data_IF_725448285409
#
_entry.id   IF_725448285409
#
_cell.length_a   1.000
_cell.length_b   1.000
_cell.length_c   1.000
_cell.angle_alpha   90.00
_cell.angle_beta   90.00
_cell.angle_gamma   90.00
#
_symmetry.space_group_name_H-M   'P 1'
#
loop_
_entity.id
_entity.type
_entity.pdbx_description
1 polymer ?
#
# COMPACT_ATOMS: atom_id res chain seq x y z
N UNK A 1 -15.49 -8.62 -41.83
CA UNK A 1 -16.13 -8.14 -43.72
C UNK A 1 -15.03 -7.01 -43.76
N UNK A 2 -14.52 -7.32 -45.08
CA UNK A 2 -13.80 -6.40 -45.85
C UNK A 2 -12.34 -6.78 -45.89
N UNK A 3 -11.66 -7.89 -46.99
CA UNK A 3 -10.50 -8.01 -46.92
C UNK A 3 -9.89 -7.19 -47.86
N UNK A 4 -8.97 -6.67 -47.66
CA UNK A 4 -8.00 -6.08 -48.99
C UNK A 4 -7.34 -6.92 -49.68
N UNK A 5 -7.45 -6.93 -50.93
CA UNK A 5 -6.72 -7.50 -51.60
C UNK A 5 -5.49 -6.76 -51.95
N UNK A 6 -4.22 -7.95 -52.32
CA UNK A 6 -3.08 -6.69 -52.40
C UNK A 6 -2.82 -6.97 -53.98
N UNK A 7 -2.85 -6.22 -55.27
CA UNK A 7 -2.30 -5.93 -56.32
C UNK A 7 -1.54 -6.19 -57.26
N UNK A 8 -0.73 -7.91 -56.71
CA UNK A 8 0.63 -7.77 -57.48
C UNK A 8 0.05 -8.97 -58.56
N UNK A 9 -0.74 -9.89 -59.03
CA UNK A 9 -0.95 -10.67 -59.23
C UNK A 9 -1.59 -10.42 -61.04
N UNK A 10 -2.06 -8.97 -61.36
CA UNK A 10 -2.28 -8.77 -62.74
C UNK A 10 -1.81 -8.11 -63.71
N UNK A 11 -0.62 -8.11 -63.38
CA UNK A 11 0.90 -7.93 -64.22
C UNK A 11 1.10 -8.76 -65.38
N UNK A 12 1.43 -9.83 -64.42
CA UNK A 12 1.66 -11.09 -65.50
C UNK A 12 1.75 -12.24 -66.14
N UNK A 13 0.07 -11.77 -66.34
CA UNK A 13 -0.68 -12.49 -67.61
C UNK A 13 -0.56 -11.51 -68.81
N UNK A 14 -0.38 -10.60 -68.59
CA UNK A 14 -0.61 -9.41 -70.00
C UNK A 14 0.71 -9.29 -70.85
N UNK A 15 2.13 -9.79 -70.35
CA UNK A 15 2.84 -9.90 -71.19
C UNK A 15 3.48 -10.92 -71.87
N UNK A 16 2.72 -11.91 -71.42
CA UNK A 16 3.09 -13.62 -71.89
C UNK A 16 1.91 -13.72 -73.07
N UNK A 17 1.10 -13.11 -73.51
CA UNK A 17 0.43 -12.93 -74.90
C UNK A 17 0.78 -11.85 -75.91
N UNK A 18 1.72 -11.33 -76.03
CA UNK A 18 2.74 -10.92 -77.48
C UNK A 18 4.04 -11.76 -77.91
N UNK A 19 4.54 -12.64 -77.37
CA UNK A 19 5.65 -12.89 -77.81
C UNK A 19 5.41 -15.07 -78.04
N UNK A 20 4.18 -14.57 -79.26
CA UNK A 20 4.00 -16.45 -79.91
C UNK A 20 4.97 -16.55 -81.27
N UNK A 21 6.17 -17.02 -81.01
CA UNK A 21 7.41 -17.50 -81.98
C UNK A 21 6.46 -18.15 -82.98
N UNK A 22 6.14 -17.72 -84.41
CA UNK A 22 5.70 -19.10 -85.19
C UNK A 22 7.25 -19.87 -85.31
N UNK A 23 7.03 -21.40 -84.93
CA UNK A 23 7.72 -21.99 -85.59
C UNK A 23 8.54 -23.31 -84.31
N UNK A 24 7.55 -24.12 -84.08
CA UNK A 24 8.32 -25.70 -84.02
C UNK A 24 8.39 -26.20 -82.35
N UNK A 25 8.37 -25.55 -81.55
CA UNK A 25 8.76 -25.99 -80.29
C UNK A 25 7.64 -27.06 -79.48
N UNK A 26 8.40 -28.43 -79.71
CA UNK A 26 8.14 -29.59 -79.12
C UNK A 26 6.89 -29.52 -78.19
N UNK A 27 5.32 -29.73 -78.22
CA UNK A 27 4.64 -30.27 -77.08
C UNK A 27 5.63 -30.66 -75.40
N UNK A 28 6.61 -31.33 -75.79
CA UNK A 28 7.45 -32.01 -74.45
C UNK A 28 8.22 -30.87 -73.77
N UNK A 29 8.25 -29.49 -74.32
CA UNK A 29 9.25 -28.26 -73.80
C UNK A 29 8.16 -27.58 -73.02
N UNK A 30 7.09 -27.51 -73.49
CA UNK A 30 5.85 -26.94 -72.88
C UNK A 30 5.44 -27.82 -71.60
N UNK A 31 5.53 -28.92 -71.80
CA UNK A 31 5.06 -29.77 -70.49
C UNK A 31 6.23 -29.74 -69.50
N UNK A 32 7.53 -29.79 -69.26
CA UNK A 32 9.07 -29.76 -68.89
C UNK A 32 8.67 -28.46 -68.29
N UNK A 33 8.47 -27.36 -69.29
CA UNK A 33 7.98 -26.22 -68.06
C UNK A 33 7.43 -25.98 -67.37
N UNK A 34 5.82 -26.57 -67.69
CA UNK A 34 4.77 -26.71 -66.60
C UNK A 34 5.11 -27.40 -65.70
N UNK A 35 5.58 -28.97 -65.54
CA UNK A 35 6.15 -29.22 -64.56
C UNK A 35 7.28 -29.16 -63.74
N UNK A 36 8.20 -28.05 -64.11
CA UNK A 36 9.06 -27.73 -63.26
C UNK A 36 8.61 -26.21 -62.56
N UNK A 37 7.70 -25.97 -63.28
CA UNK A 37 6.84 -24.30 -62.47
C UNK A 37 5.87 -25.16 -61.26
N UNK A 38 5.01 -26.15 -61.58
CA UNK A 38 4.90 -26.92 -60.65
C UNK A 38 5.07 -28.00 -59.39
N UNK A 39 6.57 -28.13 -59.57
CA UNK A 39 7.82 -28.63 -58.81
C UNK A 39 8.29 -27.40 -57.91
N UNK A 40 8.63 -26.25 -58.61
CA UNK A 40 8.80 -24.71 -57.75
C UNK A 40 7.80 -24.10 -57.17
N UNK A 41 6.35 -24.59 -57.55
CA UNK A 41 5.59 -24.16 -56.71
C UNK A 41 5.23 -24.86 -55.57
N UNK A 42 5.84 -26.11 -55.45
CA UNK A 42 5.59 -26.86 -54.95
C UNK A 42 6.45 -26.75 -53.37
N UNK A 43 7.67 -27.24 -54.09
CA UNK A 43 8.87 -27.02 -53.06
C UNK A 43 8.90 -25.19 -52.47
N UNK A 44 8.24 -24.04 -52.59
CA UNK A 44 7.61 -22.95 -51.83
C UNK A 44 6.93 -23.32 -51.19
N UNK A 45 5.75 -24.43 -51.36
CA UNK A 45 4.59 -24.16 -50.50
C UNK A 45 5.37 -25.46 -49.31
N UNK A 46 6.34 -26.11 -49.65
CA UNK A 46 6.86 -27.25 -48.44
C UNK A 46 7.49 -26.40 -47.95
N UNK A 47 8.36 -25.38 -48.15
CA UNK A 47 9.25 -24.44 -47.57
C UNK A 47 8.42 -23.50 -46.43
N UNK A 48 7.60 -22.85 -46.88
CA UNK A 48 6.65 -22.29 -45.83
C UNK A 48 5.32 -23.15 -44.91
N UNK A 49 5.69 -24.71 -44.78
CA UNK A 49 5.25 -25.11 -44.01
C UNK A 49 6.27 -25.95 -42.80
N UNK A 50 7.89 -25.68 -43.08
CA UNK A 50 8.60 -25.52 -42.04
C UNK A 50 8.98 -24.48 -41.39
N UNK A 51 7.83 -23.35 -41.01
CA UNK A 51 7.80 -22.83 -39.71
C UNK A 51 7.75 -23.99 -38.44
N UNK A 52 8.86 -24.26 -38.11
CA UNK A 52 9.64 -24.68 -36.72
C UNK A 52 8.51 -23.53 -36.18
N UNK A 53 7.40 -23.93 -35.36
CA UNK A 53 7.34 -23.18 -33.79
C UNK A 53 8.47 -22.73 -33.26
N UNK A 54 9.24 -21.71 -33.83
CA UNK A 54 10.14 -21.75 -32.59
C UNK A 54 9.49 -21.50 -30.94
N UNK A 55 9.85 -22.41 -30.13
CA UNK A 55 8.89 -22.64 -28.58
C UNK A 55 9.03 -21.36 -27.74
N UNK A 56 7.45 -21.16 -28.19
CA UNK A 56 7.27 -19.75 -27.32
C UNK A 56 7.92 -19.93 -26.22
N UNK A 57 9.35 -19.43 -25.76
CA UNK A 57 10.25 -18.71 -24.90
C UNK A 57 9.54 -17.54 -24.51
N UNK A 58 8.67 -16.71 -24.61
CA UNK A 58 7.86 -15.61 -23.97
C UNK A 58 7.90 -15.82 -22.03
N UNK A 59 8.81 -14.95 -21.38
CA UNK A 59 8.64 -14.86 -20.33
C UNK A 59 6.85 -14.86 -19.89
N UNK A 60 6.85 -15.62 -18.91
CA UNK A 60 5.44 -15.30 -18.11
C UNK A 60 5.85 -14.24 -17.59
N UNK A 61 4.26 -13.61 -16.53
CA UNK A 61 4.65 -12.59 -16.14
C UNK A 61 4.35 -13.12 -14.75
N UNK A 62 5.45 -13.84 -14.20
CA UNK A 62 5.60 -14.63 -13.07
C UNK A 62 7.11 -14.42 -13.00
N UNK A 63 7.51 -14.94 -14.37
CA UNK A 63 9.05 -15.34 -14.50
C UNK A 63 10.18 -13.34 -15.26
N UNK A 64 8.77 -12.43 -15.10
CA UNK A 64 9.21 -11.19 -16.05
C UNK A 64 10.28 -10.32 -15.31
N UNK A 65 11.07 -10.63 -14.91
CA UNK A 65 12.00 -9.31 -13.94
C UNK A 65 12.96 -9.01 -14.77
N UNK A 66 12.55 -7.65 -15.64
CA UNK A 66 13.52 -6.89 -16.55
C UNK A 66 14.96 -5.97 -15.74
N UNK A 67 15.97 -6.72 -16.07
CA UNK A 67 16.75 -5.80 -15.43
C UNK A 67 17.07 -4.16 -16.14
N UNK A 68 16.76 -3.15 -15.51
CA UNK A 68 17.29 -1.72 -15.91
C UNK A 68 18.48 -1.63 -16.61
N UNK A 69 18.90 -1.26 -17.73
CA UNK A 69 19.60 -0.31 -18.02
C UNK A 69 20.46 0.75 -17.93
N UNK A 70 18.68 2.03 -16.83
CA UNK A 70 19.26 3.07 -16.43
C UNK A 70 20.96 3.22 -15.57
N UNK A 71 21.47 4.22 -15.99
CA UNK A 71 22.30 4.71 -15.27
C UNK A 71 22.30 6.09 -14.54
N UNK A 72 21.77 5.32 -13.46
CA UNK A 72 21.04 6.88 -12.64
C UNK A 72 21.30 6.78 -11.12
N UNK A 73 21.64 7.95 -10.10
CA UNK A 73 21.95 8.13 -8.95
C UNK A 73 21.66 6.90 -8.05
N UNK A 74 22.26 6.34 -7.15
CA UNK A 74 22.15 5.45 -6.33
C UNK A 74 22.58 6.19 -5.02
N UNK A 75 21.68 6.69 -3.90
CA UNK A 75 22.06 7.08 -2.73
C UNK A 75 22.10 6.13 -1.59
N UNK A 76 22.93 5.72 -0.93
CA UNK A 76 22.72 4.91 -0.06
C UNK A 76 22.50 5.88 1.54
N UNK A 77 21.35 5.38 1.85
CA UNK A 77 21.18 5.77 3.15
C UNK A 77 20.86 4.88 4.18
N UNK A 78 21.39 4.93 5.09
CA UNK A 78 21.27 3.90 5.91
C UNK A 78 20.64 4.07 7.26
N UNK A 79 19.95 5.85 7.31
CA UNK A 79 19.37 6.03 8.28
C UNK A 79 18.71 7.10 7.77
N UNK A 80 17.53 7.65 8.48
CA UNK A 80 17.25 9.16 8.22
C UNK A 80 17.75 10.17 9.00
N UNK A 81 17.87 11.40 8.08
CA UNK A 81 18.63 12.83 8.37
C UNK A 81 18.64 13.28 9.81
N UNK A 82 17.08 12.77 9.93
CA UNK A 82 16.55 13.89 11.58
C UNK A 82 15.60 13.08 12.27
N UNK A 83 15.98 13.16 13.81
CA UNK A 83 15.04 11.83 14.61
C UNK A 83 13.47 11.42 14.09
N UNK A 84 13.28 10.05 14.52
CA UNK A 84 12.16 10.06 13.80
C UNK A 84 11.19 9.33 14.81
N UNK A 85 9.56 10.04 14.73
CA UNK A 85 8.79 8.63 15.46
C UNK A 85 7.74 8.29 14.59
N UNK A 86 7.77 6.91 14.61
CA UNK A 86 6.85 6.04 13.82
C UNK A 86 5.70 5.64 14.67
N UNK A 87 4.63 6.23 13.69
CA UNK A 87 3.42 6.30 14.31
C UNK A 87 2.77 5.05 14.17
N UNK A 88 3.50 4.06 13.31
CA UNK A 88 2.08 2.63 12.60
C UNK A 88 3.45 1.44 12.92
N UNK A 89 3.49 0.64 13.66
CA UNK A 89 3.81 -0.96 14.01
C UNK A 89 3.18 -1.66 14.70
N UNK A 90 3.54 -3.08 14.34
CA UNK A 90 2.51 -4.27 14.90
C UNK A 90 3.41 -4.70 15.54
N UNK A 91 4.09 -4.63 16.66
CA UNK A 91 4.73 -5.47 17.48
C UNK A 91 3.93 -6.98 18.01
N UNK A 92 3.04 -6.41 18.73
CA UNK A 92 2.13 -7.70 19.50
C UNK A 92 1.91 -9.01 18.14
N UNK A 93 1.39 -8.21 17.30
CA UNK A 93 1.04 -9.18 15.79
C UNK A 93 2.11 -10.14 15.55
N UNK A 94 3.39 -8.97 15.33
CA UNK A 94 4.66 -9.70 14.36
C UNK A 94 5.23 -11.02 15.47
N UNK A 95 5.69 -9.89 16.52
CA UNK A 95 6.33 -10.43 17.43
C UNK A 95 5.69 -11.66 18.35
N UNK A 96 4.53 -11.85 18.43
CA UNK A 96 3.78 -12.66 19.26
C UNK A 96 4.38 -13.29 20.58
N UNK A 97 5.09 -12.15 21.79
CA UNK A 97 5.15 -12.42 22.65
C UNK A 97 6.99 -12.71 22.35
N UNK A 98 7.95 -12.84 21.53
CA UNK A 98 9.34 -12.97 21.21
C UNK A 98 9.68 -11.91 21.58
N UNK A 99 10.52 -11.61 22.76
CA UNK A 99 10.98 -10.37 23.34
C UNK A 99 12.66 -10.54 23.02
N UNK A 100 13.06 -11.23 22.65
CA UNK A 100 14.50 -11.28 21.41
C UNK A 100 14.40 -10.77 20.23
N UNK A 101 13.21 -10.90 19.51
CA UNK A 101 12.65 -10.18 17.73
C UNK A 101 12.49 -8.84 18.26
N UNK A 102 11.77 -8.49 19.57
CA UNK A 102 11.78 -6.78 19.76
C UNK A 102 13.16 -6.27 19.80
N UNK A 103 13.70 -6.69 21.10
CA UNK A 103 15.00 -6.61 21.32
C UNK A 103 15.81 -5.91 19.55
N UNK A 104 15.99 -7.05 19.05
CA UNK A 104 16.59 -6.96 17.85
C UNK A 104 15.95 -5.79 16.97
N UNK A 105 14.49 -5.39 17.13
CA UNK A 105 14.18 -4.49 16.24
C UNK A 105 14.68 -2.75 17.03
N UNK A 106 14.30 -3.08 18.30
CA UNK A 106 15.20 -2.10 19.22
C UNK A 106 16.50 -1.49 18.83
N UNK A 107 17.24 -2.51 18.13
CA UNK A 107 18.55 -2.43 17.79
C UNK A 107 18.43 -1.36 16.10
N UNK A 108 17.47 -1.72 15.46
CA UNK A 108 17.17 -0.85 14.05
C UNK A 108 16.85 -0.29 14.26
N UNK A 109 15.71 0.12 14.94
CA UNK A 109 15.31 1.68 15.12
C UNK A 109 16.25 2.10 15.40
N UNK A 110 16.90 2.02 16.49
CA UNK A 110 18.47 2.94 16.58
C UNK A 110 19.04 3.10 16.28
N UNK A 111 19.65 1.96 14.84
CA UNK A 111 20.30 2.16 13.62
C UNK A 111 19.83 3.44 12.71
N UNK A 112 18.65 3.29 12.15
CA UNK A 112 17.85 4.20 11.89
C UNK A 112 17.07 5.41 12.51
N UNK A 113 17.81 6.00 13.51
CA UNK A 113 17.53 6.86 14.19
C UNK A 113 15.76 7.24 14.34
N UNK A 114 14.78 6.01 14.66
CA UNK A 114 13.73 5.53 15.03
C UNK A 114 13.70 5.73 16.30
N UNK A 115 13.59 7.39 17.31
CA UNK A 115 13.72 7.40 18.65
C UNK A 115 12.70 6.80 19.51
N UNK A 116 11.37 6.84 19.11
CA UNK A 116 10.50 6.43 19.52
C UNK A 116 9.30 5.58 18.02
N UNK A 117 8.62 4.74 18.78
CA UNK A 117 7.29 3.89 17.80
C UNK A 117 6.60 3.40 18.66
N UNK A 118 5.27 3.59 17.87
CA UNK A 118 3.95 3.39 18.76
C UNK A 118 3.17 1.78 17.81
N UNK A 119 2.89 1.08 18.98
CA UNK A 119 2.63 -0.05 18.47
C UNK A 119 0.90 0.30 18.30
N UNK A 120 0.27 -0.41 17.52
CA UNK A 120 -1.03 -0.38 17.69
C UNK A 120 -2.28 -1.70 17.85
N UNK A 121 -1.49 -2.50 18.62
CA UNK A 121 -1.92 -3.53 18.96
C UNK A 121 -2.20 -4.24 20.19
N UNK A 122 -2.45 -2.78 21.08
CA UNK A 122 -2.75 -3.34 22.58
C UNK A 122 -4.39 -3.49 22.46
N UNK A 123 -4.75 -4.80 23.13
CA UNK A 123 -6.26 -5.00 23.06
C UNK A 123 -6.76 -3.45 24.32
N UNK A 124 -7.52 -2.88 23.93
CA UNK A 124 -8.75 -2.19 25.09
C UNK A 124 -9.37 -3.38 25.90
N UNK A 125 -9.36 -2.71 26.95
CA UNK A 125 -9.66 -3.47 28.63
C UNK A 125 -8.37 -4.31 29.16
N UNK A 126 -7.47 -5.02 28.07
CA UNK A 126 -6.93 -6.00 28.68
C UNK A 126 -4.99 -5.74 28.25
N UNK A 127 -4.86 -4.18 28.14
CA UNK A 127 -3.39 -3.63 27.15
C UNK A 127 -2.52 -3.90 27.87
N UNK A 128 -2.73 -4.34 29.63
CA UNK A 128 -1.66 -4.66 30.65
C UNK A 128 -0.56 -5.32 30.11
N UNK A 129 -0.70 -6.63 29.54
CA UNK A 129 0.16 -7.77 29.00
C UNK A 129 1.07 -6.95 28.12
N UNK A 130 0.41 -6.26 26.89
CA UNK A 130 0.74 -5.69 25.88
C UNK A 130 2.04 -4.38 26.39
N UNK A 131 1.13 -3.54 27.16
CA UNK A 131 2.03 -2.42 27.77
C UNK A 131 3.31 -3.58 28.52
N UNK A 132 3.35 -4.78 29.28
CA UNK A 132 4.77 -4.97 29.55
C UNK A 132 5.54 -5.60 28.84
N UNK A 133 4.83 -6.14 27.63
CA UNK A 133 5.80 -6.97 26.77
C UNK A 133 6.44 -5.73 25.98
N UNK A 134 6.11 -4.95 25.63
CA UNK A 134 6.12 -3.57 24.71
C UNK A 134 7.51 -3.04 25.78
N UNK A 135 7.22 -2.48 26.80
CA UNK A 135 7.66 -1.55 28.34
C UNK A 135 9.14 -1.84 28.15
N UNK A 136 9.35 -3.04 28.96
CA UNK A 136 9.93 -3.89 29.49
C UNK A 136 11.63 -3.62 29.43
N UNK A 137 12.27 -2.42 30.20
CA UNK A 137 13.33 -1.39 29.47
C UNK A 137 13.34 -0.92 28.00
N UNK A 138 12.30 -0.59 27.56
CA UNK A 138 12.15 0.11 26.43
C UNK A 138 10.63 1.07 26.87
N UNK A 139 10.41 1.71 27.67
CA UNK A 139 9.41 2.71 28.35
C UNK A 139 9.38 3.90 27.33
N UNK A 140 10.54 4.51 26.85
CA UNK A 140 11.51 5.59 26.23
C UNK A 140 10.56 5.57 24.78
N UNK A 141 11.29 4.42 24.17
CA UNK A 141 11.33 4.07 22.93
C UNK A 141 10.09 3.39 22.51
N UNK A 142 9.24 3.12 23.14
CA UNK A 142 8.23 2.03 22.43
C UNK A 142 6.42 3.20 23.51
N UNK A 143 5.74 2.85 22.57
CA UNK A 143 4.30 3.46 23.22
C UNK A 143 3.37 2.49 22.52
N UNK A 144 2.26 2.83 22.83
CA UNK A 144 0.80 2.35 22.95
C UNK A 144 0.03 2.56 22.25
N UNK A 145 -1.10 2.85 21.02
CA UNK A 145 -2.45 2.92 20.94
C UNK A 145 -3.10 1.39 21.16
N UNK A 146 -4.15 1.52 21.58
CA UNK A 146 -5.32 0.66 22.12
C UNK A 146 -5.78 0.10 20.65
N UNK A 147 -6.64 -0.85 20.37
CA UNK A 147 -8.19 -1.29 19.70
C UNK A 147 -8.96 -2.28 19.86
N UNK A 148 -10.13 -1.94 19.44
CA UNK A 148 -11.16 -2.69 20.18
C UNK A 148 -11.24 -3.51 19.21
N UNK A 149 -11.65 -4.73 20.33
CA UNK A 149 -12.14 -6.48 19.86
C UNK A 149 -13.62 -6.45 19.77
N UNK A 150 -14.06 -6.34 18.62
CA UNK A 150 -15.90 -6.38 18.42
C UNK A 150 -16.24 -7.87 18.59
N UNK A 151 -15.54 -8.49 18.13
CA UNK A 151 -15.12 -10.19 18.04
C UNK A 151 -15.87 -10.53 19.81
N UNK A 152 -14.85 -10.49 20.79
CA UNK A 152 -14.59 -11.40 21.72
C UNK A 152 -14.61 -12.42 21.90
N UNK A 153 -15.88 -13.34 23.31
CA UNK A 153 -15.47 -14.47 22.79
C UNK A 153 -16.85 -15.02 21.71
N UNK A 154 -17.47 -14.06 21.04
CA UNK A 154 -18.60 -14.23 19.78
C UNK A 154 -17.74 -15.14 18.71
N UNK A 155 -19.03 -15.35 18.33
CA UNK A 155 -18.93 -16.15 16.55
C UNK A 155 -19.30 -15.98 15.76
N UNK A 156 -18.50 -15.60 14.64
CA UNK A 156 -18.88 -14.72 13.51
C UNK A 156 -20.09 -15.35 12.56
N UNK A 157 -19.92 -16.93 12.84
CA UNK A 157 -21.13 -17.46 12.02
C UNK A 157 -22.63 -17.19 13.17
N UNK A 158 -22.68 -16.84 14.07
CA UNK A 158 -23.82 -15.96 14.93
C UNK A 158 -23.62 -14.73 15.62
N UNK A 159 -23.69 -13.44 14.45
CA UNK A 159 -23.35 -12.36 14.95
C UNK A 159 -23.54 -11.84 16.69
N UNK A 160 -25.30 -12.56 16.56
CA UNK A 160 -25.85 -11.96 17.69
C UNK A 160 -25.07 -12.26 19.12
N UNK A 161 -23.83 -13.60 18.99
CA UNK A 161 -22.73 -13.01 19.87
C UNK A 161 -21.35 -12.70 20.23
N UNK A 162 -21.63 -11.92 19.35
CA UNK A 162 -20.22 -10.66 19.42
C UNK A 162 -20.13 -9.50 19.73
N UNK A 163 -19.07 -9.38 20.58
CA UNK A 163 -19.16 -8.51 21.77
C UNK A 163 -19.75 -7.19 21.26
N UNK A 164 -19.53 -6.66 19.77
CA UNK A 164 -20.03 -5.45 19.73
C UNK A 164 -21.39 -5.08 19.73
N UNK A 165 -22.03 -6.16 19.54
CA UNK A 165 -23.74 -6.66 19.67
C UNK A 165 -24.41 -7.11 20.89
N UNK A 166 -23.62 -7.07 22.27
CA UNK A 166 -24.00 -7.00 23.54
C UNK A 166 -24.42 -5.46 23.76
N UNK A 167 -25.40 -6.20 24.66
CA UNK A 167 -25.53 -4.20 25.98
C UNK A 167 -24.61 -4.34 26.50
N UNK A 168 -24.52 -2.69 26.03
CA UNK A 168 -23.79 -1.96 27.09
C UNK A 168 -22.59 -1.97 26.18
N UNK A 169 -22.17 -2.63 25.73
CA UNK A 169 -21.35 -2.68 24.28
C UNK A 169 -19.88 -1.26 24.63
N UNK A 170 -20.55 -0.36 23.67
CA UNK A 170 -19.99 0.99 23.53
C UNK A 170 -19.65 1.94 25.34
N UNK A 171 -20.62 1.92 25.72
CA UNK A 171 -20.34 1.88 27.41
C UNK A 171 -19.22 1.66 28.20
N UNK A 172 -19.15 0.37 27.72
CA UNK A 172 -17.63 -0.98 28.51
C UNK A 172 -16.16 0.07 27.52
N UNK A 173 -16.55 0.21 26.70
CA UNK A 173 -16.04 0.56 25.38
C UNK A 173 -15.15 2.26 26.15
N UNK A 174 -16.23 3.16 26.69
CA UNK A 174 -15.99 4.24 26.73
C UNK A 174 -15.29 4.31 28.10
N UNK A 175 -15.64 3.51 29.64
CA UNK A 175 -15.23 2.79 30.41
C UNK A 175 -13.54 3.03 30.39
N UNK A 176 -13.37 1.57 29.74
CA UNK A 176 -12.13 1.23 29.32
C UNK A 176 -11.50 2.49 28.92
N UNK A 177 -11.30 2.94 27.55
CA UNK A 177 -10.33 3.83 27.38
C UNK A 177 -10.09 4.74 28.26
N UNK A 178 -11.09 5.56 29.18
CA UNK A 178 -10.64 6.50 30.45
C UNK A 178 -9.73 5.48 31.05
N UNK A 179 -9.57 4.62 31.82
CA UNK A 179 -8.81 3.57 32.14
C UNK A 179 -7.80 3.31 31.62
N UNK A 180 -7.52 3.08 30.00
CA UNK A 180 -6.34 2.87 29.45
C UNK A 180 -5.75 4.16 29.19
N UNK A 181 -6.44 5.64 29.20
CA UNK A 181 -5.60 6.79 29.57
C UNK A 181 -4.37 6.84 30.60
N UNK A 182 -5.08 6.07 31.76
CA UNK A 182 -4.36 6.25 32.98
C UNK A 182 -2.67 5.87 33.18
N UNK A 183 -3.34 4.49 32.27
CA UNK A 183 -2.33 3.52 32.02
C UNK A 183 -1.16 3.57 30.70
N UNK A 184 -1.15 5.33 30.07
CA UNK A 184 -0.14 5.94 29.54
C UNK A 184 -0.32 5.47 27.88
N UNK A 185 -1.71 4.55 27.90
CA UNK A 185 -2.00 4.58 26.30
C UNK A 185 -1.95 6.14 25.94
N UNK A 186 -1.49 6.17 24.24
CA UNK A 186 -1.63 7.54 23.30
C UNK A 186 -3.18 7.53 22.41
N UNK A 187 -3.47 6.49 22.31
CA UNK A 187 -4.62 6.56 21.41
C UNK A 187 -5.68 5.22 20.93
N UNK A 188 -6.26 5.45 20.31
CA UNK A 188 -7.40 4.74 19.58
C UNK A 188 -6.66 4.36 18.69
N UNK A 189 -6.68 2.45 17.96
CA UNK A 189 -6.82 2.14 15.97
C UNK A 189 -8.14 1.71 15.59
N UNK A 190 -8.86 1.69 15.12
CA UNK A 190 -9.93 1.27 14.28
C UNK A 190 -8.85 0.66 13.15
N UNK A 191 -8.92 -0.41 13.00
CA UNK A 191 -8.88 -1.73 11.58
C UNK A 191 -10.35 -1.41 10.85
N UNK A 192 -9.49 -1.77 9.70
CA UNK A 192 -10.41 -1.67 8.20
C UNK A 192 -11.67 -2.76 8.35
N UNK A 193 -11.82 -3.68 9.09
CA UNK A 193 -12.78 -4.89 9.36
C UNK A 193 -13.87 -3.99 9.90
N UNK A 194 -13.67 -3.03 10.82
CA UNK A 194 -14.91 -2.26 10.83
C UNK A 194 -15.20 -0.96 9.80
N UNK A 195 -16.27 -1.35 9.25
CA UNK A 195 -17.03 -1.19 7.64
C UNK A 195 -16.85 -1.96 6.93
N UNK A 196 -16.05 -3.21 6.78
CA UNK A 196 -15.60 -3.90 5.76
C UNK A 196 -16.49 -5.29 6.31
N UNK A 197 -15.67 -5.79 7.30
CA UNK A 197 -16.23 -7.36 8.22
C UNK A 197 -17.10 -7.28 9.10
N UNK A 198 -16.97 -6.01 9.87
CA UNK A 198 -17.75 -6.58 11.03
C UNK A 198 -19.22 -6.71 11.18
N UNK A 199 -19.66 -7.12 11.89
CA UNK A 199 -21.33 -7.10 12.05
C UNK A 199 -22.65 -7.09 12.76
N UNK A 200 -23.01 -6.58 12.24
CA UNK A 200 -24.50 -6.49 13.34
C UNK A 200 -25.18 -7.66 13.62
N UNK A 201 -26.17 -7.64 14.48
CA UNK A 201 -26.52 -8.59 15.38
C UNK A 201 -27.55 -9.57 14.22
N UNK A 202 -27.93 -8.82 13.06
CA UNK A 202 -28.78 -9.30 12.23
C UNK A 202 -28.15 -9.76 10.51
N UNK A 203 -26.58 -9.94 11.19
CA UNK A 203 -25.54 -10.03 9.99
C UNK A 203 -25.84 -9.15 8.99
N UNK A 204 -25.82 -7.82 9.16
CA UNK A 204 -25.83 -6.91 8.05
C UNK A 204 -23.96 -5.82 8.67
N UNK A 205 -23.34 -5.34 8.08
CA UNK A 205 -22.09 -5.09 7.69
C UNK A 205 -22.20 -3.85 8.94
N UNK A 206 -21.84 -3.47 10.22
CA UNK A 206 -21.39 -2.27 10.58
C UNK A 206 -21.12 -1.49 9.65
N UNK A 207 -21.86 0.23 9.86
CA UNK A 207 -21.59 1.37 8.63
C UNK A 207 -20.57 2.00 9.80
N UNK A 208 -19.41 2.74 9.36
CA UNK A 208 -18.11 3.26 9.69
C UNK A 208 -18.59 4.45 10.42
N UNK A 209 -20.17 5.05 10.30
CA UNK A 209 -20.53 6.26 10.78
C UNK A 209 -21.86 6.18 11.54
N UNK A 210 -22.10 5.03 11.82
CA UNK A 210 -23.18 4.30 12.99
C UNK A 210 -23.00 5.15 13.66
N UNK A 211 -24.08 5.48 14.67
CA UNK A 211 -24.03 6.62 15.53
C UNK A 211 -24.39 6.16 16.95
N UNK A 212 -24.34 4.32 16.90
CA UNK A 212 -23.79 3.88 18.32
C UNK A 212 -22.77 3.94 18.71
N UNK A 213 -21.74 4.06 18.18
CA UNK A 213 -20.72 4.20 18.13
C UNK A 213 -19.88 6.24 18.24
N UNK A 214 -20.63 6.70 18.10
CA UNK A 214 -19.79 8.21 18.51
C UNK A 214 -19.97 8.42 19.93
N UNK A 215 -20.34 8.03 20.86
CA UNK A 215 -19.87 7.69 22.16
C UNK A 215 -17.90 7.67 21.96
N UNK A 216 -17.78 6.71 21.99
CA UNK A 216 -16.47 6.47 21.43
C UNK A 216 -15.22 7.62 20.50
N UNK A 217 -15.70 8.17 19.79
CA UNK A 217 -15.52 9.20 19.23
C UNK A 217 -14.91 10.25 19.84
N UNK A 218 -16.25 10.26 20.78
CA UNK A 218 -16.50 11.81 21.40
C UNK A 218 -15.19 12.07 22.58
N UNK A 219 -15.20 10.35 23.29
CA UNK A 219 -14.67 10.12 24.50
C UNK A 219 -12.80 10.50 24.09
N UNK A 220 -12.79 9.85 22.95
CA UNK A 220 -11.37 9.81 22.43
C UNK A 220 -10.95 11.15 22.37
N UNK A 221 -11.99 12.31 21.55
CA UNK A 221 -11.82 13.88 22.21
C UNK A 221 -11.69 14.56 23.16
N UNK A 222 -12.51 14.29 24.14
CA UNK A 222 -12.51 14.72 25.68
C UNK A 222 -11.07 14.13 26.66
N UNK A 223 -10.31 13.03 25.92
CA UNK A 223 -9.19 12.69 26.57
C UNK A 223 -8.07 13.18 25.73
N UNK A 224 -8.44 13.59 24.91
CA UNK A 224 -7.01 13.87 23.81
C UNK A 224 -6.25 12.41 23.31
N UNK A 225 -6.90 12.07 22.97
CA UNK A 225 -6.63 10.53 22.62
C UNK A 225 -6.77 10.62 21.31
N UNK A 226 -5.78 10.51 20.17
CA UNK A 226 -5.51 10.59 18.44
C UNK A 226 -6.73 9.35 18.06
N UNK A 227 -7.03 9.32 17.34
CA UNK A 227 -7.83 7.92 16.60
C UNK A 227 -7.37 7.81 15.23
N UNK A 228 -6.06 6.82 14.88
CA UNK A 228 -5.31 6.42 13.56
C UNK A 228 -6.70 5.38 13.09
N UNK A 229 -7.78 5.85 12.28
CA UNK A 229 -8.85 5.13 11.47
C UNK A 229 -8.30 4.29 9.85
N UNK A 230 -7.63 3.68 10.06
CA UNK A 230 -7.65 2.52 8.53
C UNK A 230 -9.18 2.39 8.13
N UNK A 231 -9.65 2.38 6.88
CA UNK A 231 -10.18 2.89 6.14
C UNK A 231 -10.18 2.58 4.66
N UNK A 232 -10.79 1.13 4.16
CA UNK A 232 -10.67 0.68 2.69
C UNK A 232 -9.49 0.41 2.80
N UNK A 233 -8.82 0.27 1.47
CA UNK A 233 -7.66 -0.25 1.09
C UNK A 233 -7.23 0.48 -0.21
N UNK A 234 -6.40 0.50 -1.25
CA UNK A 234 -5.95 0.94 -2.79
C UNK A 234 -7.22 0.49 -3.83
N UNK A 235 -7.12 1.54 -4.09
CA UNK A 235 -8.53 1.24 -5.29
C UNK A 235 -8.92 -0.18 -6.20
N UNK A 236 -7.49 -0.52 -6.08
CA UNK A 236 -7.32 -2.09 -7.15
C UNK A 236 -7.81 -3.35 -6.41
N UNK A 237 -8.32 -3.32 -4.74
CA UNK A 237 -8.33 -4.08 -4.00
C UNK A 237 -9.86 -3.89 -4.21
N UNK A 238 -10.49 -3.42 -4.68
CA UNK A 238 -12.12 -3.08 -5.04
C UNK A 238 -12.68 -3.99 -6.66
N UNK A 239 -11.74 -4.01 -7.67
CA UNK A 239 -11.64 -4.29 -8.50
C UNK A 239 -11.10 -5.92 -9.10
N UNK A 240 -11.47 -6.21 -9.78
CA UNK A 240 -11.52 -7.65 -10.00
C UNK A 240 -10.21 -8.23 -10.28
N UNK A 241 -9.54 -9.24 -9.75
CA UNK A 241 -8.16 -9.70 -10.02
C UNK A 241 -8.10 -10.37 -11.48
N UNK A 242 -7.76 -9.15 -12.40
CA UNK A 242 -7.53 -9.66 -13.94
C UNK A 242 -6.51 -9.06 -14.08
N UNK A 243 -5.93 -9.49 -15.80
CA UNK A 243 -4.98 -9.08 -16.60
C UNK A 243 -5.18 -7.20 -16.82
N UNK A 244 -5.92 -6.59 -15.63
CA UNK A 244 -5.90 -4.94 -15.78
C UNK A 244 -6.07 -4.76 -14.43
N UNK A 245 -5.57 -5.65 -13.45
CA UNK A 245 -5.36 -5.18 -12.05
C UNK A 245 -4.34 -4.73 -11.82
N UNK A 246 -4.08 -3.19 -11.11
CA UNK A 246 -2.42 -3.37 -11.03
C UNK A 246 -1.72 -3.33 -9.85
N UNK A 247 -2.81 -4.34 -8.85
CA UNK A 247 -2.38 -4.70 -7.79
C UNK A 247 -2.15 -6.31 -8.14
N UNK A 248 -1.83 -6.82 -9.00
CA UNK A 248 -1.98 -8.20 -9.21
C UNK A 248 -1.29 -9.46 -9.04
N UNK A 249 -0.22 -9.00 -8.59
CA UNK A 249 0.91 -9.58 -8.14
C UNK A 249 0.52 -9.69 -6.53
N UNK A 250 0.20 -8.75 -5.71
CA UNK A 250 -0.41 -8.76 -4.37
C UNK A 250 -1.65 -9.48 -3.96
N UNK A 251 -2.35 -9.20 -4.65
CA UNK A 251 -3.67 -9.90 -4.89
C UNK A 251 -3.95 -11.45 -5.58
N UNK A 252 -2.83 -11.59 -6.42
CA UNK A 252 -3.24 -13.29 -6.93
C UNK A 252 -2.62 -14.09 -5.86
N UNK A 253 -1.54 -13.59 -4.70
CA UNK A 253 -1.37 -14.17 -3.83
C UNK A 253 -1.89 -14.18 -2.39
N UNK A 254 -2.87 -13.21 -2.34
CA UNK A 254 -3.66 -12.96 -0.97
C UNK A 254 -4.57 -12.54 -1.83
N UNK A 255 -5.68 -13.19 -2.06
CA UNK A 255 -6.83 -13.54 -2.91
C UNK A 255 -7.71 -12.82 -1.87
N UNK A 256 -7.88 -13.28 -0.57
CA UNK A 256 -8.46 -12.68 0.56
C UNK A 256 -8.42 -11.52 1.13
N UNK A 257 -7.33 -10.80 0.48
CA UNK A 257 -7.31 -9.03 0.43
C UNK A 257 -8.16 -8.08 -0.34
N UNK A 258 -8.83 -9.22 -1.20
CA UNK A 258 -9.68 -8.65 -2.16
C UNK A 258 -11.43 -7.90 -1.95
N UNK A 259 -11.79 -6.93 -1.92
CA UNK A 259 -13.05 -6.44 -1.75
C UNK A 259 -14.18 -5.96 -2.85
N UNK A 260 -13.61 -7.36 -3.67
CA UNK A 260 -14.34 -6.75 -5.01
C UNK A 260 -15.57 -8.13 -4.49
N UNK A 261 -16.80 -7.14 -5.08
CA UNK A 261 -18.08 -8.08 -5.51
C UNK A 261 -19.39 -7.52 -4.45
N UNK A 262 -20.62 -7.81 -4.43
CA UNK A 262 -21.92 -7.31 -4.03
C UNK A 262 -21.85 -7.26 -2.33
N UNK A 263 -20.74 -8.52 -1.85
CA UNK A 263 -20.81 -8.88 -0.21
C UNK A 263 -20.18 -7.12 0.37
N UNK A 264 -19.02 -6.63 0.01
CA UNK A 264 -18.42 -5.34 0.20
C UNK A 264 -19.08 -4.21 -0.19
N UNK A 265 -18.90 -3.17 0.66
CA UNK A 265 -19.35 -1.80 0.25
C UNK A 265 -18.62 -0.99 -0.78
N UNK A 266 -19.03 -0.05 -1.58
CA UNK A 266 -18.48 1.00 -2.59
C UNK A 266 -17.23 1.07 -1.86
N UNK A 267 -16.02 1.32 -2.76
CA UNK A 267 -15.20 1.92 -1.88
C UNK A 267 -15.06 3.59 -1.28
N UNK A 268 -15.96 4.50 -2.08
CA UNK A 268 -16.51 5.45 -2.16
C UNK A 268 -17.15 5.46 -0.73
N UNK A 269 -17.93 4.85 -0.65
CA UNK A 269 -19.04 4.93 0.25
C UNK A 269 -18.30 4.54 1.79
N UNK A 270 -17.19 3.63 1.91
CA UNK A 270 -16.42 3.44 3.14
C UNK A 270 -15.85 4.85 3.73
N UNK A 271 -15.28 5.62 2.86
CA UNK A 271 -14.64 6.96 2.42
C UNK A 271 -15.76 8.29 3.12
N UNK A 272 -16.49 8.27 2.37
CA UNK A 272 -17.62 8.87 2.79
C UNK A 272 -18.27 8.92 4.31
N UNK A 273 -18.16 7.11 4.85
CA UNK A 273 -18.35 7.06 5.85
C UNK A 273 -17.76 7.80 6.93
N UNK A 274 -16.54 7.62 6.66
CA UNK A 274 -15.44 7.96 7.21
C UNK A 274 -15.37 9.32 7.66
N UNK A 275 -15.89 10.08 6.39
CA UNK A 275 -15.43 11.25 6.36
C UNK A 275 -16.77 12.33 7.44
N UNK A 276 -17.81 11.92 7.37
CA UNK A 276 -18.87 11.83 8.26
C UNK A 276 -18.83 11.91 9.09
N UNK A 277 -18.08 10.59 10.36
CA UNK A 277 -17.58 10.84 11.57
C UNK A 277 -17.16 11.31 11.83
N UNK A 278 -15.64 11.87 10.69
CA UNK A 278 -14.77 13.06 11.11
C UNK A 278 -15.32 14.70 11.41
N UNK A 279 -16.21 14.96 10.16
CA UNK A 279 -16.72 16.19 10.34
C UNK A 279 -17.79 16.11 11.62
N UNK A 280 -18.54 15.09 12.45
CA UNK A 280 -19.44 15.28 12.85
C UNK A 280 -18.22 15.07 14.55
N UNK A 281 -17.34 14.84 14.48
CA UNK A 281 -16.49 14.92 15.98
C UNK A 281 -15.26 15.78 15.31
N UNK A 282 -15.55 17.02 15.69
CA UNK A 282 -14.23 18.26 15.46
C UNK A 282 -13.37 18.18 16.42
N UNK A 283 -13.79 17.74 17.83
CA UNK A 283 -12.76 18.00 18.90
C UNK A 283 -12.44 16.47 19.06
N UNK A 284 -12.14 15.51 18.39
CA UNK A 284 -11.48 14.46 17.88
C UNK A 284 -10.64 14.41 16.86
N UNK A 285 -9.00 14.53 17.09
CA UNK A 285 -8.31 14.37 16.14
C UNK A 285 -8.10 12.60 15.51
N UNK A 286 -8.49 12.87 14.57
CA UNK A 286 -8.47 11.25 13.44
C UNK A 286 -6.83 11.28 12.72
N UNK A 287 -6.30 10.45 12.76
CA UNK A 287 -5.34 10.14 11.58
C UNK A 287 -5.96 8.89 10.66
N UNK A 288 -5.54 9.47 9.33
CA UNK A 288 -6.13 8.84 8.49
C UNK A 288 -4.55 7.69 7.88
N UNK A 289 -4.92 6.17 8.56
CA UNK A 289 -4.09 5.66 8.37
C UNK A 289 -3.93 5.30 7.01
N UNK A 290 -2.58 4.80 6.30
CA UNK A 290 -2.08 4.63 4.95
C UNK A 290 -2.56 5.49 3.60
N UNK A 291 -2.35 7.21 3.91
CA UNK A 291 -2.91 8.03 3.22
C UNK A 291 -4.02 8.46 3.37
N UNK A 292 -4.97 8.17 4.40
CA UNK A 292 -6.30 7.86 4.50
C UNK A 292 -6.84 7.30 2.80
N UNK A 293 -5.78 6.32 2.78
CA UNK A 293 -6.62 5.12 1.67
C UNK A 293 -6.65 5.83 0.53
N UNK A 294 -6.08 7.12 0.07
CA UNK A 294 -6.35 7.90 -1.10
C UNK A 294 -4.99 8.22 -1.34
N UNK A 295 -4.03 7.34 -1.39
CA UNK A 295 -2.37 7.47 -2.15
C UNK A 295 -2.59 7.97 -3.22
N UNK A 296 -3.72 7.46 -4.50
CA UNK A 296 -3.58 7.21 -5.38
C UNK A 296 -4.39 8.19 -6.52
N UNK A 297 -5.46 9.45 -5.35
CA UNK A 297 -5.88 10.52 -5.76
C UNK A 297 -5.39 11.58 -4.49
N UNK A 298 -4.40 12.26 -4.86
CA UNK A 298 -3.75 13.37 -3.77
C UNK A 298 -4.69 14.49 -4.20
N UNK A 299 -5.35 14.95 -5.14
CA UNK A 299 -5.81 16.01 -5.15
C UNK A 299 -7.31 15.58 -4.23
N UNK A 300 -8.20 14.74 -4.59
CA UNK A 300 -9.03 14.75 -3.30
C UNK A 300 -8.97 14.37 -2.06
N UNK A 301 -7.93 14.04 -1.78
CA UNK A 301 -6.72 14.33 -0.35
C UNK A 301 -6.76 15.92 0.31
N UNK A 302 -6.04 16.17 -0.61
CA UNK A 302 -5.86 17.84 -0.46
C UNK A 302 -7.31 18.14 0.02
N UNK A 303 -8.59 18.43 -0.39
CA UNK A 303 -9.38 18.87 -0.18
C UNK A 303 -9.96 18.74 0.66
N UNK A 304 -10.17 16.77 1.35
CA UNK A 304 -10.33 16.57 2.43
C UNK A 304 -9.66 16.92 3.81
N UNK A 305 -8.20 17.11 3.26
CA UNK A 305 -7.64 18.06 4.55
C UNK A 305 -7.57 19.32 5.13
N UNK A 306 -8.06 20.27 3.38
CA UNK A 306 -8.74 21.37 3.81
C UNK A 306 -10.02 21.52 4.43
N UNK A 307 -10.75 20.67 4.34
CA UNK A 307 -12.35 20.57 4.81
C UNK A 307 -12.24 19.81 6.32
N UNK A 308 -11.52 19.44 6.36
CA UNK A 308 -11.58 18.43 8.16
C UNK A 308 -10.27 19.17 8.68
N UNK A 309 -10.36 19.80 9.71
CA UNK A 309 -9.09 20.88 10.27
C UNK A 309 -8.39 19.18 11.14
N UNK A 310 -9.12 18.97 11.83
CA UNK A 310 -9.50 17.46 12.92
C UNK A 310 -8.71 16.25 11.78
N UNK A 311 -8.23 15.98 10.66
CA UNK A 311 -7.60 15.42 10.08
C UNK A 311 -6.40 15.59 9.92
N UNK A 312 -5.12 14.54 9.66
CA UNK A 312 -3.70 14.54 9.98
C UNK A 312 -3.65 13.07 9.06
N UNK A 313 -2.67 12.75 8.29
CA UNK A 313 -2.47 11.54 7.71
C UNK A 313 -1.06 11.05 7.79
N UNK A 314 -1.00 9.74 8.09
CA UNK A 314 0.49 9.07 7.62
C UNK A 314 0.94 8.17 6.78
N UNK A 315 1.95 7.81 6.36
CA UNK A 315 1.73 7.00 4.89
C UNK A 315 2.34 5.82 4.91
N UNK A 316 2.12 5.23 5.96
CA UNK A 316 2.43 3.61 6.39
C UNK A 316 1.92 2.61 4.97
N UNK A 317 3.31 1.84 4.41
CA UNK A 317 2.76 1.08 3.28
C UNK A 317 2.77 1.81 1.91
N UNK A 318 2.78 3.10 2.03
CA UNK A 318 2.34 3.80 0.72
C UNK A 318 3.63 4.89 -0.24
N UNK A 319 5.21 4.19 0.19
CA UNK A 319 5.82 5.20 -0.38
C UNK A 319 5.85 4.38 -1.87
N UNK A 320 5.47 3.04 -2.55
CA UNK A 320 5.27 2.64 -3.59
C UNK A 320 4.10 3.20 -4.63
N UNK A 321 2.73 3.53 -3.88
CA UNK A 321 1.93 4.72 -4.43
C UNK A 321 2.41 6.26 -5.26
N UNK A 322 3.03 6.32 -4.20
CA UNK A 322 3.70 8.20 -3.79
C UNK A 322 4.83 7.97 -4.58
N UNK A 323 5.57 7.17 -4.93
CA UNK A 323 7.31 7.14 -5.61
C UNK A 323 6.58 7.00 -7.41
N UNK A 324 5.61 6.51 -7.53
CA UNK A 324 5.37 6.47 -9.33
C UNK A 324 4.61 7.70 -9.37
N UNK A 325 4.71 9.20 -8.17
CA UNK A 325 4.10 10.34 -8.44
C UNK A 325 4.79 10.89 -7.83
N UNK A 326 6.04 11.27 -7.86
CA UNK A 326 7.12 11.70 -7.61
C UNK A 326 6.84 13.57 -7.63
N UNK A 327 6.63 13.98 -8.18
CA UNK A 327 6.23 15.74 -8.81
C UNK A 327 5.07 16.12 -7.79
N UNK A 328 3.40 15.51 -7.93
CA UNK A 328 2.41 15.59 -7.24
C UNK A 328 2.60 15.00 -5.71
N UNK A 329 3.63 13.97 -5.21
CA UNK A 329 3.70 13.57 -3.71
C UNK A 329 4.46 15.04 -3.22
N UNK A 330 5.36 15.24 -3.72
CA UNK A 330 6.30 16.37 -3.07
C UNK A 330 5.39 17.45 -3.18
N UNK A 331 4.86 17.83 -4.24
CA UNK A 331 3.85 19.32 -4.05
C UNK A 331 2.60 19.17 -3.03
N UNK A 332 2.36 18.21 -2.83
CA UNK A 332 1.80 17.72 -1.61
C UNK A 332 2.16 17.74 -0.21
N UNK A 333 3.51 17.49 -0.55
CA UNK A 333 4.33 16.74 0.92
C UNK A 333 4.15 18.41 1.46
N UNK A 334 4.75 19.21 0.80
CA UNK A 334 5.12 20.61 0.74
C UNK A 334 4.14 21.66 1.02
N UNK A 335 3.00 21.58 0.48
CA UNK A 335 1.54 22.19 0.92
C UNK A 335 0.76 21.79 2.16
N UNK A 336 0.56 20.25 2.90
CA UNK A 336 0.30 19.72 3.79
C UNK A 336 1.31 19.17 4.57
N UNK A 337 2.45 20.27 4.96
CA UNK A 337 3.78 19.45 5.73
C UNK A 337 3.54 19.37 7.46
N UNK A 338 1.84 20.05 7.77
CA UNK A 338 1.98 20.15 9.53
C UNK A 338 0.75 19.51 9.57
N UNK A 339 0.32 18.27 8.37
CA UNK A 339 -0.88 17.54 8.82
C UNK A 339 -0.44 15.85 8.37
N UNK A 340 1.23 15.97 7.97
CA UNK A 340 1.95 14.45 7.32
C UNK A 340 2.84 14.19 8.67
N UNK A 341 2.17 12.32 9.32
CA UNK A 341 3.38 11.68 10.12
C UNK A 341 3.76 10.68 9.45
N UNK A 342 5.20 10.54 10.18
CA UNK A 342 5.99 8.99 9.40
C UNK A 342 5.31 7.98 10.01
N UNK A 343 4.99 7.22 9.20
CA UNK A 343 4.53 5.89 9.52
C UNK A 343 4.99 4.60 9.07
N UNK A 344 5.29 3.59 8.90
CA UNK A 344 5.92 2.64 8.23
C UNK A 344 5.02 1.27 8.22
N UNK A 345 3.94 0.74 9.06
CA UNK A 345 3.32 -0.34 8.82
C UNK A 345 3.80 -1.19 9.52
N UNK A 346 5.31 -1.24 10.40
CA UNK A 346 6.18 -1.97 10.85
C UNK A 346 5.99 -3.27 12.08
N UNK A 347 6.72 -4.13 12.04
CA UNK A 347 8.72 -3.71 12.10
C UNK A 347 9.07 -4.26 10.89
N UNK A 348 10.37 -3.46 10.13
CA UNK A 348 10.93 -3.39 9.16
C UNK A 348 12.21 -4.02 8.89
N UNK A 349 12.79 -4.80 8.06
CA UNK A 349 14.48 -5.08 8.36
C UNK A 349 15.14 -3.33 8.03
N UNK A 350 16.30 -2.94 8.42
CA UNK A 350 17.20 -2.09 7.84
C UNK A 350 16.85 -1.36 6.39
N UNK A 351 16.66 -2.46 5.33
CA UNK A 351 16.80 -2.22 3.54
C UNK A 351 15.70 -1.56 3.96
N UNK A 352 14.90 -1.95 4.63
CA UNK A 352 13.10 -1.90 3.82
C UNK A 352 12.81 -0.32 4.69
N UNK A 353 13.78 -0.32 5.45
CA UNK A 353 13.35 1.16 6.39
C UNK A 353 14.17 2.33 5.08
N UNK A 354 15.92 1.96 5.06
CA UNK A 354 16.23 2.70 3.59
C UNK A 354 15.90 3.05 2.75
N UNK A 355 14.48 2.44 2.06
CA UNK A 355 13.49 3.35 0.87
C UNK A 355 12.81 3.98 1.43
N UNK A 356 12.51 3.85 2.67
CA UNK A 356 11.69 5.40 3.55
C UNK A 356 12.82 6.79 3.28
N UNK A 357 13.87 5.89 3.88
CA UNK A 357 14.78 7.45 3.72
C UNK A 357 15.36 7.95 2.29
N UNK A 358 15.64 7.14 1.27
CA UNK A 358 15.98 7.44 -0.26
C UNK A 358 14.69 7.82 -0.71
N UNK A 359 13.37 7.32 -0.25
CA UNK A 359 12.46 8.66 -1.38
C UNK A 359 12.02 9.92 -0.31
N UNK A 360 12.39 9.74 0.88
CA UNK A 360 11.61 11.36 1.28
C UNK A 360 13.13 12.35 1.17
N UNK A 361 14.24 11.69 1.00
CA UNK A 361 15.48 13.01 1.44
C UNK A 361 16.42 12.58 -0.15
N UNK A 362 15.77 12.10 -0.90
CA UNK A 362 16.64 11.77 -2.40
C UNK A 362 15.81 12.58 -3.26
N UNK A 363 16.84 13.09 -4.76
CA UNK A 363 15.87 13.35 -6.20
C UNK A 363 16.31 11.70 -6.84
N UNK A 364 16.28 10.80 -6.22
CA UNK A 364 16.55 9.20 -6.98
C UNK A 364 15.61 9.07 -7.91
N UNK A 365 16.34 8.34 -8.85
CA UNK A 365 15.43 7.54 -9.62
C UNK A 365 15.29 6.35 -9.33
N UNK A 366 14.11 5.97 -10.47
CA UNK A 366 13.68 4.26 -10.66
C UNK A 366 14.64 3.47 -10.18
N UNK A 367 14.06 2.94 -8.27
CA UNK A 367 14.13 2.47 -7.56
C UNK A 367 13.54 1.78 -6.92
N UNK A 368 13.52 0.75 -6.45
CA UNK A 368 13.11 -0.81 -5.89
C UNK A 368 12.50 0.23 -4.50
N UNK A 369 11.22 -0.41 -4.05
CA UNK A 369 10.15 0.12 -3.15
C UNK A 369 10.73 -0.91 -2.02
N UNK A 370 11.25 -2.31 -2.06
CA UNK A 370 11.04 -3.67 -1.61
C UNK A 370 12.31 -4.09 -1.74
N UNK A 371 13.40 -4.95 -0.89
CA UNK A 371 14.17 -6.34 -1.52
C UNK A 371 14.08 -7.17 -1.92
N UNK A 372 12.39 -7.75 -2.28
CA UNK A 372 11.89 -8.94 -2.53
C UNK A 372 12.01 -8.38 -3.84
N UNK A 373 11.93 -9.95 -5.10
CA UNK A 373 12.22 -9.93 -6.16
C UNK A 373 11.16 -10.91 -6.54
N UNK A 374 10.27 -10.60 -7.44
CA UNK A 374 9.47 -9.16 -7.87
C UNK A 374 8.92 -8.78 -6.50
N UNK A 375 8.81 -7.54 -6.95
CA UNK A 375 8.58 -6.35 -5.98
C UNK A 375 6.85 -6.96 -5.39
N UNK A 376 6.67 -6.79 -4.48
CA UNK A 376 5.92 -7.26 -4.15
C UNK A 376 4.32 -6.95 -4.56
N UNK A 377 4.30 -5.63 -4.29
CA UNK A 377 2.68 -4.95 -5.04
C UNK A 377 2.77 -5.04 -5.78
N UNK A 378 3.42 -4.84 -6.98
CA UNK A 378 3.62 -4.60 -8.49
C UNK A 378 4.86 -4.29 -9.46
N UNK A 379 5.00 -4.29 -9.96
CA UNK A 379 6.21 -4.33 -10.95
C UNK A 379 6.98 -3.09 -11.44
N UNK A 380 6.79 -2.73 -10.62
CA UNK A 380 7.41 -0.54 -10.82
C UNK A 380 8.18 -0.47 -9.86
N UNK A 381 9.20 0.79 -10.15
CA UNK A 381 9.94 1.58 -9.55
C UNK A 381 9.55 2.80 -8.70
N UNK A 382 10.10 3.17 -7.97
CA UNK A 382 9.50 4.36 -7.39
C UNK A 382 11.37 5.57 -7.52
N UNK A 383 10.42 7.07 -7.05
CA UNK A 383 11.34 7.67 -7.23
C UNK A 383 10.96 8.67 -5.78
N UNK A 384 12.21 9.40 -5.51
CA UNK A 384 12.67 10.12 -4.74
C UNK A 384 12.28 11.56 -4.78
N UNK A 385 11.75 12.11 -3.47
CA UNK A 385 11.19 13.21 -3.45
C UNK A 385 11.67 14.52 -3.02
N UNK A 386 12.61 14.25 -2.57
CA UNK A 386 13.81 15.13 -2.41
C UNK A 386 13.11 16.45 -1.15
N UNK A 387 12.34 15.49 0.01
CA UNK A 387 12.11 17.16 1.01
C UNK A 387 12.93 17.97 1.52
N UNK A 388 12.61 19.44 1.55
CA UNK A 388 13.66 20.24 2.27
C UNK A 388 13.30 19.73 3.91
N UNK A 389 14.57 20.29 4.40
CA UNK A 389 14.76 19.75 6.14
C UNK A 389 13.80 20.45 6.62
N UNK A 390 13.00 21.28 6.30
CA UNK A 390 11.91 21.82 7.90
C UNK A 390 11.07 21.35 7.49
N UNK A 391 10.16 20.41 5.94
CA UNK A 391 9.28 19.49 5.60
C UNK A 391 9.96 18.19 6.45
N UNK A 392 10.90 17.94 6.64
CA UNK A 392 11.49 15.94 6.91
C UNK A 392 11.21 16.80 7.91
N UNK A 393 11.85 17.18 8.93
CA UNK A 393 11.24 17.51 10.34
C UNK A 393 9.78 17.48 11.26
N UNK A 394 9.08 18.32 10.47
CA UNK A 394 7.53 18.35 10.82
C UNK A 394 6.99 16.54 10.18
N UNK A 395 7.45 16.14 9.26
CA UNK A 395 6.93 14.93 9.11
C UNK A 395 7.31 13.77 9.82
N UNK A 396 8.78 13.57 10.30
CA UNK A 396 9.33 12.93 10.93
C UNK A 396 9.35 13.04 12.36
N UNK A 397 8.89 14.17 13.30
CA UNK A 397 8.39 14.20 14.23
C UNK A 397 7.63 15.17 14.81
N UNK A 398 7.87 17.12 14.59
CA UNK A 398 7.29 17.83 15.27
C UNK A 398 5.39 17.70 14.66
N UNK A 399 5.40 17.11 13.90
CA UNK A 399 3.66 17.06 13.75
C UNK A 399 3.04 16.08 14.96
N UNK A 400 4.22 14.84 15.20
CA UNK A 400 3.70 13.87 15.84
C UNK A 400 3.69 14.35 16.97
N UNK A 401 4.97 15.10 17.73
CA UNK A 401 4.87 15.94 18.91
C UNK A 401 3.75 16.71 19.56
N UNK A 402 2.78 17.26 17.96
CA UNK A 402 2.25 17.87 18.18
C UNK A 402 0.64 17.16 18.44
N UNK A 403 0.60 16.10 17.56
CA UNK A 403 -0.57 15.46 17.14
C UNK A 403 -0.58 14.56 18.47
N UNK A 404 0.21 13.66 19.60
CA UNK A 404 -0.06 12.65 20.06
C UNK A 404 0.73 13.12 21.38
N UNK A 405 -0.72 13.34 22.55
CA UNK A 405 0.03 14.22 23.42
C UNK A 405 0.54 13.26 23.97
N UNK A 406 1.47 13.55 25.14
CA UNK A 406 2.18 12.26 26.31
C UNK A 406 3.43 12.04 25.24
N UNK A 407 3.69 12.06 24.34
CA UNK A 407 4.39 10.98 23.11
C UNK A 407 5.87 12.14 23.38
N UNK A 408 6.01 13.52 23.85
CA UNK A 408 6.78 14.54 24.05
C UNK A 408 8.16 13.90 24.66
N UNK A 409 7.66 13.80 26.06
CA UNK A 409 9.16 12.90 26.71
C UNK A 409 10.02 11.88 26.64
N UNK A 410 8.78 10.95 26.21
CA UNK A 410 9.64 9.53 25.06
C UNK A 410 10.76 10.57 24.52
N UNK A 411 10.33 11.04 23.51
CA UNK A 411 11.31 11.57 22.12
C UNK A 411 12.56 12.53 22.67
N UNK A 412 12.30 13.28 23.59
CA UNK A 412 13.07 14.08 24.52
C UNK A 412 14.04 12.98 25.14
N UNK A 413 13.92 12.09 26.02
CA UNK A 413 14.47 11.37 26.48
C UNK A 413 15.35 10.12 26.11
N UNK A 414 14.65 10.08 24.66
CA UNK A 414 15.38 9.29 23.52
C UNK A 414 16.40 9.84 22.52
N UNK A 415 16.23 11.42 22.14
CA UNK A 415 16.77 11.90 21.01
C UNK A 415 17.76 12.43 22.32
N UNK A 416 18.04 13.14 23.35
CA UNK A 416 19.33 13.06 24.13
C UNK A 416 19.93 11.80 24.36
N UNK A 417 19.54 10.47 24.57
CA UNK A 417 20.68 9.42 25.05
C UNK A 417 21.10 9.31 23.62
N UNK A 418 20.54 9.80 22.33
CA UNK A 418 20.98 9.23 20.74
C UNK A 418 22.29 9.99 20.56
N UNK A 419 22.16 12.02 20.98
CA UNK A 419 23.23 12.71 21.35
C UNK A 419 24.59 11.93 22.00
N UNK A 420 23.88 12.09 23.13
CA UNK A 420 25.36 10.97 23.64
C UNK A 420 26.35 9.96 23.51
N UNK A 421 25.38 9.11 22.79
CA UNK A 421 26.15 8.07 22.16
C UNK A 421 26.67 8.36 20.82
N UNK A 422 26.62 9.55 20.38
CA UNK A 422 27.41 9.75 18.97
C UNK A 422 28.56 10.68 19.28
N UNK A 423 28.65 11.56 20.49
CA UNK A 423 30.13 12.07 21.14
C UNK A 423 31.17 11.11 21.85
#
# INVERSE_FOLDING_TARGET
>A
MNGAELPIFSGFYRVLSRYAPRSGVSAAVIFIASLMLLLFAGADRAVAQIEQEEPDVSPTLRTFDPVSQLVVAKTQLTRAKFPVIDVHNHFGFRFKGDREGLEQYVGIMNSNRIVVAVCLDAVLGSEEAHLKFIGDGNEKKLAAFVHIDFKGAGNREDPKTLACNQLGFVRQCVEQLRVAKTRGILGLKFFKSFGLTELNADGSLIKIDDPRFDPIWKTCGELGLPVIIHTSDPAAFFQPIDNKNERWEELSRHPDWSFHGDQFPAREELLAARNRVIKRHPETTFIGAHFASSSEDLATLSKWLDEYPNLVIEFASRINELGRQPYTARKFFIEHQDRILFGTDGPWPDLRLSYYWRFLETFDEYFPYSEDSPQPQGMWRIYGIGLPDEVLKKVYHENTLRIIPGIKDRFLQAADAEENNNK
#
